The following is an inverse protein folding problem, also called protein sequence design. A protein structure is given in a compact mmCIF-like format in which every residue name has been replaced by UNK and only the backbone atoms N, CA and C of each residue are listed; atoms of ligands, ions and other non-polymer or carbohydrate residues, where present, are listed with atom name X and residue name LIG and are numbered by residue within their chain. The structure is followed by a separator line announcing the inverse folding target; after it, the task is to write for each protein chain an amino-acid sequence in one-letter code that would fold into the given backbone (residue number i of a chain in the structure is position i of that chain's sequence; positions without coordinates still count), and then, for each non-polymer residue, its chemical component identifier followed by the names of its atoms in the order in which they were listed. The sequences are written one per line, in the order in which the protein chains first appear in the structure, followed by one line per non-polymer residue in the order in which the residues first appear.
data_IF_276165453139
#
_entry.id   IF_276165453139
#
_cell.length_a   1.000
_cell.length_b   1.000
_cell.length_c   1.000
_cell.angle_alpha   90.00
_cell.angle_beta   90.00
_cell.angle_gamma   90.00
#
_symmetry.space_group_name_H-M   'P 1'
#
loop_
_entity.id
_entity.type
_entity.pdbx_description
1 polymer ?
#
# COMPACT_ATOMS: atom_id res chain seq x y z
N UNK A 1 -43.81 5.83 -2.36
CA UNK A 1 -42.80 5.34 -2.11
C UNK A 1 -42.52 6.78 -1.94
N UNK A 2 -41.66 7.92 -0.60
CA UNK A 2 -41.84 8.76 -0.63
C UNK A 2 -40.66 8.90 -1.32
N UNK A 3 -40.21 10.39 -2.00
CA UNK A 3 -39.14 10.59 -2.74
C UNK A 3 -37.86 11.04 -1.53
N UNK A 4 -36.96 10.61 -1.41
CA UNK A 4 -35.68 11.25 -0.05
C UNK A 4 -35.35 12.49 -0.62
N UNK A 5 -35.11 13.27 0.57
CA UNK A 5 -34.58 14.64 -0.05
C UNK A 5 -33.57 14.98 1.31
N UNK A 6 -32.85 15.57 0.41
CA UNK A 6 -31.46 16.64 1.14
C UNK A 6 -32.09 17.08 2.65
N UNK A 7 -31.60 16.45 3.79
CA UNK A 7 -32.00 16.86 5.17
C UNK A 7 -32.97 16.14 5.55
N UNK A 8 -33.23 15.35 4.91
CA UNK A 8 -34.49 14.36 5.68
C UNK A 8 -33.49 13.04 7.10
N UNK A 9 -34.54 13.19 7.54
CA UNK A 9 -34.00 12.48 9.27
C UNK A 9 -34.71 11.10 8.91
N UNK A 10 -33.75 10.41 9.23
CA UNK A 10 -34.28 8.24 8.85
C UNK A 10 -33.61 8.03 9.93
N UNK A 11 -34.25 7.18 10.26
CA UNK A 11 -33.57 5.83 11.33
C UNK A 11 -33.79 4.91 9.90
N UNK A 12 -32.60 4.04 10.00
CA UNK A 12 -31.87 2.89 9.13
C UNK A 12 -31.74 1.97 10.00
N UNK A 13 -31.54 0.67 9.46
CA UNK A 13 -30.74 -0.62 9.90
C UNK A 13 -29.48 -0.63 8.67
N UNK A 14 -28.49 -0.99 9.32
CA UNK A 14 -27.48 -1.44 8.71
C UNK A 14 -27.25 -2.86 7.82
N UNK A 15 -27.20 -3.15 7.38
CA UNK A 15 -27.28 -4.57 6.64
C UNK A 15 -25.69 -5.08 6.45
N UNK A 16 -25.16 -4.36 5.73
CA UNK A 16 -23.56 -4.57 5.65
C UNK A 16 -22.77 -3.17 5.39
N UNK A 17 -21.56 -3.43 4.72
CA UNK A 17 -20.86 -2.13 5.08
C UNK A 17 -19.96 -2.66 3.41
N UNK A 18 -19.04 -1.27 3.17
CA UNK A 18 -18.12 -1.14 2.36
C UNK A 18 -16.54 -1.52 3.21
N UNK A 19 -15.71 -1.82 1.80
CA UNK A 19 -14.40 -1.84 2.76
C UNK A 19 -13.57 -0.49 3.28
N UNK A 20 -14.50 0.99 2.73
CA UNK A 20 -13.81 2.03 3.45
C UNK A 20 -14.26 2.02 4.98
N UNK A 21 -15.04 1.37 5.58
CA UNK A 21 -16.01 1.31 6.68
C UNK A 21 -17.28 2.68 6.32
N UNK A 22 -18.02 2.75 5.49
CA UNK A 22 -19.37 3.00 4.89
C UNK A 22 -20.34 1.86 5.22
N UNK A 23 -21.25 2.13 6.15
CA UNK A 23 -22.59 0.81 6.15
C UNK A 23 -23.40 1.26 4.94
N UNK A 24 -23.90 0.14 4.54
CA UNK A 24 -25.47 0.35 3.42
C UNK A 24 -25.98 0.09 4.40
N UNK A 25 -27.67 0.81 4.32
CA UNK A 25 -28.62 0.60 4.44
C UNK A 25 -29.72 0.70 3.22
N UNK A 26 -30.89 -0.30 2.87
CA UNK A 26 -31.34 -0.08 1.87
C UNK A 26 -33.19 0.66 2.58
N UNK A 27 -33.91 1.74 1.68
CA UNK A 27 -34.90 2.67 2.15
C UNK A 27 -35.31 2.71 0.90
N UNK A 28 -36.58 2.07 1.15
CA UNK A 28 -37.43 2.01 -0.42
C UNK A 28 -36.97 1.36 -1.69
N UNK A 29 -36.24 0.52 -1.39
CA UNK A 29 -34.79 -0.28 -2.99
C UNK A 29 -33.74 0.86 -3.06
N UNK A 30 -34.01 2.07 -2.37
CA UNK A 30 -32.62 2.74 -2.89
C UNK A 30 -31.44 2.07 -1.84
N UNK A 31 -30.46 2.17 -2.28
CA UNK A 31 -29.16 2.61 -1.53
C UNK A 31 -28.60 3.61 -0.84
N UNK A 32 -28.46 3.52 0.74
CA UNK A 32 -28.42 4.33 1.59
C UNK A 32 -26.68 3.88 2.08
N UNK A 33 -25.55 4.78 1.94
CA UNK A 33 -24.48 4.71 2.17
C UNK A 33 -24.28 5.96 3.59
N UNK A 34 -23.84 4.89 4.40
CA UNK A 34 -23.60 5.82 6.12
C UNK A 34 -22.29 5.72 6.16
N UNK A 35 -21.18 6.66 6.17
CA UNK A 35 -20.26 6.23 6.55
C UNK A 35 -19.88 6.56 8.21
N UNK A 36 -19.07 5.79 8.64
CA UNK A 36 -18.93 5.71 10.21
C UNK A 36 -19.47 4.22 11.14
N UNK A 37 -21.13 4.18 9.85
CA UNK A 37 -22.00 2.83 10.83
C UNK A 37 -21.84 1.48 10.56
N UNK A 38 -21.72 0.70 11.17
CA UNK A 38 -21.37 -0.40 11.01
C UNK A 38 -22.81 -1.73 10.67
N UNK A 39 -22.22 -3.08 10.21
CA UNK A 39 -23.23 -4.04 9.90
C UNK A 39 -24.31 -4.46 11.41
N UNK A 40 -25.54 -4.67 11.42
CA UNK A 40 -26.05 -5.42 12.61
C UNK A 40 -26.51 -3.87 13.68
N UNK A 41 -26.04 -2.45 13.22
CA UNK A 41 -26.55 -1.48 13.81
C UNK A 41 -27.89 -1.11 13.14
N UNK A 42 -28.48 -0.57 14.48
CA UNK A 42 -29.91 0.42 13.93
C UNK A 42 -29.47 2.25 14.41
N UNK A 43 -29.17 2.71 12.99
CA UNK A 43 -28.61 4.00 13.20
C UNK A 43 -30.16 5.27 12.93
N UNK A 44 -29.70 6.81 13.60
CA UNK A 44 -30.57 7.90 13.10
C UNK A 44 -29.58 8.69 12.36
N UNK A 45 -30.01 9.06 11.11
CA UNK A 45 -29.13 9.27 10.18
C UNK A 45 -29.59 10.59 9.50
N UNK A 46 -29.30 11.58 8.68
CA UNK A 46 -29.55 12.41 7.90
C UNK A 46 -29.41 12.71 6.19
N UNK A 47 -30.13 12.32 5.09
CA UNK A 47 -29.72 12.58 3.67
C UNK A 47 -29.01 13.52 4.08
N UNK A 48 -27.08 13.54 3.59
CA UNK A 48 -26.77 14.51 2.78
C UNK A 48 -26.60 14.95 1.08
N UNK A 49 -26.74 13.91 0.48
CA UNK A 49 -27.20 13.83 -1.10
C UNK A 49 -27.80 12.54 -1.18
N UNK A 50 -28.45 13.05 -2.89
CA UNK A 50 -29.21 12.10 -3.70
C UNK A 50 -28.74 11.90 -4.60
N UNK A 51 -28.04 10.54 -5.09
CA UNK A 51 -27.79 10.77 -6.38
C UNK A 51 -28.57 9.76 -7.55
N UNK A 52 -28.09 9.57 -8.47
CA UNK A 52 -28.88 8.57 -9.41
C UNK A 52 -28.98 7.31 -8.83
N UNK A 53 -28.45 7.03 -8.38
CA UNK A 53 -28.03 5.32 -7.96
C UNK A 53 -27.82 4.69 -6.29
N UNK A 54 -27.62 6.14 -5.68
CA UNK A 54 -27.37 5.51 -3.93
C UNK A 54 -27.66 6.97 -3.58
N UNK A 55 -27.86 6.84 -2.11
CA UNK A 55 -28.48 8.08 -1.16
C UNK A 55 -26.68 8.06 -0.63
N UNK A 56 -26.54 9.14 0.36
CA UNK A 56 -25.33 9.44 1.59
C UNK A 56 -25.77 10.13 2.41
N UNK A 57 -25.64 9.41 3.47
CA UNK A 57 -26.29 9.96 4.64
C UNK A 57 -25.06 10.33 5.72
N UNK A 58 -25.32 11.15 6.46
CA UNK A 58 -24.60 11.69 7.76
C UNK A 58 -25.41 10.87 8.95
N UNK A 59 -24.22 9.88 9.80
CA UNK A 59 -24.30 9.52 11.11
C UNK A 59 -24.80 10.43 11.74
N UNK A 60 -25.79 10.34 12.99
CA UNK A 60 -26.15 11.32 13.52
C UNK A 60 -26.31 10.45 15.24
N UNK A 61 -26.43 9.52 15.16
CA UNK A 61 -26.05 8.39 16.42
C UNK A 61 -26.56 6.97 16.13
N UNK A 62 -26.03 6.13 16.63
CA UNK A 62 -26.00 4.99 16.58
C UNK A 62 -26.80 4.88 18.02
N UNK A 63 -28.38 4.14 17.59
CA UNK A 63 -29.34 3.63 18.14
C UNK A 63 -29.32 2.47 19.34
N UNK A 64 -28.68 1.54 18.21
CA UNK A 64 -28.65 -0.15 18.99
C UNK A 64 -27.05 -0.44 18.41
N UNK A 65 -26.13 -0.50 19.27
CA UNK A 65 -24.86 -0.68 18.59
C UNK A 65 -24.38 -1.91 18.15
N UNK A 66 -23.74 -2.37 17.24
CA UNK A 66 -23.07 -3.76 16.26
C UNK A 66 -22.29 -3.89 18.32
N UNK A 67 -22.20 -5.25 18.32
CA UNK A 67 -21.52 -5.89 19.33
C UNK A 67 -19.57 -5.70 19.22
N UNK A 68 -19.33 -5.47 17.28
CA UNK A 68 -18.16 -4.88 16.97
C UNK A 68 -18.21 -3.32 17.30
N UNK A 69 -18.70 -2.95 17.54
CA UNK A 69 -18.41 -1.64 17.87
C UNK A 69 -17.51 -1.22 18.88
N UNK A 70 -16.47 -0.35 18.78
CA UNK A 70 -15.27 -0.12 19.96
C UNK A 70 -15.43 1.16 19.67
N UNK A 71 -14.76 2.02 20.55
CA UNK A 71 -14.28 3.26 20.84
C UNK A 71 -12.98 3.50 20.34
N UNK A 72 -13.10 4.40 19.29
CA UNK A 72 -12.08 5.16 18.22
C UNK A 72 -10.85 5.34 19.06
N UNK A 73 -9.73 4.03 19.23
CA UNK A 73 -8.45 4.44 20.45
C UNK A 73 -7.75 6.01 19.78
N UNK A 74 -7.40 6.63 18.65
CA UNK A 74 -6.95 7.46 18.33
C UNK A 74 -7.92 8.73 18.10
N UNK A 75 -7.67 9.62 18.61
CA UNK A 75 -8.35 10.94 18.56
C UNK A 75 -8.26 11.63 17.29
N UNK A 76 -7.76 11.65 16.06
CA UNK A 76 -7.75 12.21 15.16
C UNK A 76 -8.43 11.37 13.97
N UNK A 77 -9.15 10.47 14.67
CA UNK A 77 -10.21 9.42 14.13
C UNK A 77 -11.90 10.03 14.29
N UNK A 78 -12.06 10.39 13.03
CA UNK A 78 -12.01 9.73 11.89
C UNK A 78 -11.65 10.92 10.75
N UNK A 79 -11.33 12.19 11.50
CA UNK A 79 -10.85 13.71 10.52
C UNK A 79 -9.18 13.09 9.65
N UNK A 80 -8.71 12.47 10.43
CA UNK A 80 -7.12 12.09 10.17
C UNK A 80 -7.60 10.91 8.61
N UNK A 81 -7.53 11.16 7.33
CA UNK A 81 -7.64 10.21 6.33
C UNK A 81 -6.74 8.64 6.30
N UNK A 82 -6.06 8.52 7.22
CA UNK A 82 -4.73 7.32 7.07
C UNK A 82 -5.88 6.16 8.11
N UNK A 83 -6.69 5.98 8.36
CA UNK A 83 -7.60 5.18 8.82
C UNK A 83 -9.06 4.99 8.66
N UNK A 84 -9.33 3.97 8.55
CA UNK A 84 -10.78 3.71 8.28
C UNK A 84 -11.96 3.24 9.09
N UNK A 85 -10.95 2.23 9.36
CA UNK A 85 -12.12 0.69 10.62
C UNK A 85 -11.73 1.12 11.76
N UNK A 86 -11.20 2.17 12.64
CA UNK A 86 -11.08 2.57 14.05
C UNK A 86 -12.09 2.10 14.75
N UNK A 87 -13.31 2.21 14.26
CA UNK A 87 -14.76 2.25 15.30
C UNK A 87 -15.07 1.01 15.35
N UNK A 88 -14.00 -0.13 14.76
CA UNK A 88 -14.82 -1.48 14.55
C UNK A 88 -13.65 -2.18 15.35
N UNK A 89 -14.21 -3.53 16.05
CA UNK A 89 -12.75 -4.18 16.54
C UNK A 89 -11.70 -5.47 15.19
N UNK A 90 -11.13 -5.94 15.51
CA UNK A 90 -10.36 -6.32 14.42
C UNK A 90 -11.07 -7.49 13.74
N UNK A 91 -11.26 -8.27 14.65
CA UNK A 91 -12.34 -9.42 13.97
C UNK A 91 -13.41 -8.83 12.78
N UNK A 92 -14.40 -8.23 13.44
CA UNK A 92 -14.78 -7.49 12.26
C UNK A 92 -14.43 -6.82 10.99
N UNK A 93 -13.39 -6.02 11.33
CA UNK A 93 -12.27 -5.32 9.98
C UNK A 93 -11.82 -6.97 9.40
N UNK A 94 -12.05 -7.71 9.60
CA UNK A 94 -10.78 -9.24 8.68
C UNK A 94 -12.39 -9.80 8.10
N UNK A 95 -12.95 -9.58 9.00
CA UNK A 95 -14.37 -10.62 7.83
C UNK A 95 -14.94 -9.33 7.12
N UNK A 96 -14.71 -7.80 6.76
CA UNK A 96 -14.95 -7.32 6.11
C UNK A 96 -14.20 -7.09 5.09
N UNK A 97 -12.93 -7.32 5.27
CA UNK A 97 -11.94 -7.14 4.19
C UNK A 97 -11.83 -8.64 3.39
N UNK A 98 -12.23 -9.88 4.17
CA UNK A 98 -12.60 -10.97 3.24
C UNK A 98 -13.80 -11.46 2.36
N UNK A 99 -14.98 -10.53 3.15
CA UNK A 99 -16.19 -10.64 2.35
C UNK A 99 -15.81 -9.65 1.05
N UNK A 100 -15.09 -8.73 1.37
CA UNK A 100 -14.93 -7.78 0.31
C UNK A 100 -14.06 -8.37 -1.48
N UNK A 101 -12.77 -9.39 -0.81
CA UNK A 101 -12.64 -10.12 -2.06
C UNK A 101 -13.21 -11.06 -2.34
N UNK A 102 -14.05 -11.65 -1.48
CA UNK A 102 -14.87 -12.55 -2.36
C UNK A 102 -16.13 -12.19 -3.01
N UNK A 103 -16.43 -10.92 -2.74
CA UNK A 103 -17.19 -10.19 -3.67
C UNK A 103 -16.71 -9.85 -4.78
N UNK A 104 -15.61 -9.38 -5.19
CA UNK A 104 -14.87 -9.16 -6.27
C UNK A 104 -14.66 -10.16 -7.00
N UNK A 105 -13.98 -11.30 -5.69
CA UNK A 105 -13.92 -12.96 -7.22
C UNK A 105 -15.28 -12.84 -7.85
N UNK A 106 -16.41 -13.15 -7.05
CA UNK A 106 -18.24 -13.60 -7.57
C UNK A 106 -18.52 -12.98 -8.61
N UNK A 107 -18.60 -11.38 -8.72
CA UNK A 107 -19.51 -10.57 -9.09
C UNK A 107 -18.23 -9.86 -10.11
N UNK A 108 -17.23 -9.38 -10.28
CA UNK A 108 -16.79 -8.65 -11.31
C UNK A 108 -15.74 -9.71 -11.68
N UNK A 109 -15.22 -11.20 -11.43
CA UNK A 109 -14.36 -11.86 -11.85
C UNK A 109 -15.38 -12.87 -12.50
N UNK A 110 -16.33 -13.12 -12.16
CA UNK A 110 -16.92 -14.39 -12.46
C UNK A 110 -16.79 -15.81 -11.69
N UNK A 111 -15.79 -15.73 -10.85
CA UNK A 111 -14.88 -17.13 -10.50
C UNK A 111 -15.89 -17.61 -8.95
N UNK A 112 -15.74 -18.73 -9.33
CA UNK A 112 -16.81 -20.05 -8.50
C UNK A 112 -16.18 -20.27 -7.33
N UNK A 113 -14.82 -19.85 -6.79
CA UNK A 113 -14.36 -20.04 -5.84
C UNK A 113 -14.38 -19.95 -4.47
N UNK A 114 -14.19 -20.41 -3.57
CA UNK A 114 -14.67 -19.36 -2.49
C UNK A 114 -12.76 -18.99 -1.89
N UNK A 115 -12.69 -17.92 -1.58
CA UNK A 115 -11.27 -17.30 -0.66
C UNK A 115 -11.25 -18.13 0.26
N UNK A 116 -9.69 -18.06 0.35
CA UNK A 116 -9.29 -19.13 1.73
C UNK A 116 -9.64 -17.82 2.83
N UNK A 117 -9.65 -18.30 4.29
CA UNK A 117 -9.41 -17.33 5.17
C UNK A 117 -8.55 -16.29 5.05
N UNK A 118 -8.77 -14.94 5.20
CA UNK A 118 -8.11 -13.86 5.64
C UNK A 118 -6.84 -13.70 6.66
N UNK A 119 -5.40 -13.76 6.72
CA UNK A 119 -4.23 -13.77 7.17
C UNK A 119 -4.29 -12.62 7.84
N UNK A 120 -4.80 -12.74 8.99
CA UNK A 120 -4.57 -11.27 9.70
C UNK A 120 -3.25 -10.96 10.03
N UNK A 121 -2.76 -9.41 10.96
CA UNK A 121 -1.74 -8.77 11.10
C UNK A 121 -1.48 -9.35 12.63
N UNK A 122 -0.86 -10.04 13.20
CA UNK A 122 -0.10 -10.09 14.79
C UNK A 122 -0.67 -8.45 15.45
N UNK A 123 0.27 -7.56 14.84
CA UNK A 123 0.10 -6.37 14.97
C UNK A 123 -0.86 -5.46 14.52
N UNK A 124 -1.70 -4.50 14.77
CA UNK A 124 -2.54 -3.81 14.42
C UNK A 124 -1.59 -2.12 14.34
N UNK A 125 -0.87 -1.87 15.35
CA UNK A 125 -0.33 -0.71 15.62
C UNK A 125 1.16 -1.11 15.30
N UNK A 126 2.02 0.40 15.42
CA UNK A 126 3.17 0.39 15.26
C UNK A 126 3.91 -0.22 13.72
N UNK A 127 2.97 -0.82 12.72
CA UNK A 127 3.42 -1.40 12.06
C UNK A 127 4.11 -1.41 10.31
N UNK A 128 3.72 0.25 11.01
CA UNK A 128 4.32 0.81 9.27
C UNK A 128 5.92 1.13 9.44
N UNK A 129 6.38 0.76 9.00
CA UNK A 129 8.05 0.79 8.31
C UNK A 129 8.41 2.13 7.47
N UNK A 130 7.59 3.04 6.78
CA UNK A 130 7.25 3.69 6.26
C UNK A 130 6.21 5.20 6.73
N UNK A 131 6.64 6.66 6.39
CA UNK A 131 5.89 7.55 6.89
C UNK A 131 6.07 8.86 5.91
N UNK A 132 5.24 9.69 5.51
CA UNK A 132 5.42 10.52 4.65
C UNK A 132 4.65 11.51 5.50
N UNK A 133 5.07 12.82 6.29
CA UNK A 133 4.11 13.89 7.00
C UNK A 133 3.94 14.96 6.11
N UNK A 134 2.85 15.40 5.41
CA UNK A 134 2.88 16.60 4.65
C UNK A 134 3.05 18.08 5.36
N UNK A 135 3.66 18.52 5.20
CA UNK A 135 4.12 19.84 5.99
C UNK A 135 3.47 20.80 5.36
N UNK A 136 2.67 21.18 6.49
CA UNK A 136 1.15 22.75 5.68
C UNK A 136 1.71 24.35 6.90
N UNK A 137 1.25 25.37 6.59
CA UNK A 137 1.07 26.36 7.60
C UNK A 137 -0.14 26.91 8.16
N UNK A 138 -0.02 26.66 9.34
CA UNK A 138 -1.44 27.01 9.65
C UNK A 138 -1.26 28.07 10.69
N UNK A 139 -1.83 28.86 10.79
CA UNK A 139 -2.08 29.99 12.32
C UNK A 139 -0.65 30.89 12.12
N UNK A 140 -0.05 30.26 11.08
CA UNK A 140 1.48 30.97 10.98
C UNK A 140 2.73 30.41 11.55
N UNK A 141 2.19 29.31 11.98
CA UNK A 141 3.03 27.83 11.94
C UNK A 141 3.48 26.59 11.35
N UNK A 142 4.23 26.27 11.36
CA UNK A 142 4.31 24.76 10.73
C UNK A 142 4.15 23.87 11.41
N UNK A 143 2.98 22.97 10.69
CA UNK A 143 2.41 21.92 11.35
C UNK A 143 2.76 20.74 10.18
N UNK A 144 3.19 19.61 10.76
CA UNK A 144 2.68 18.44 9.82
C UNK A 144 1.99 17.22 10.49
N UNK A 145 1.34 16.19 9.46
CA UNK A 145 0.65 15.15 9.87
C UNK A 145 0.09 14.33 9.06
N UNK A 146 -1.29 14.46 8.69
CA UNK A 146 -2.09 13.68 7.51
C UNK A 146 -3.30 14.26 7.02
N UNK A 147 -3.24 14.34 5.52
CA UNK A 147 -4.29 14.76 4.94
C UNK A 147 -5.65 14.26 5.49
N UNK A 148 -6.22 14.77 5.99
CA UNK A 148 -7.62 15.15 5.81
C UNK A 148 -8.46 14.16 5.00
N UNK A 149 -9.62 13.30 4.77
CA UNK A 149 -9.78 12.20 3.92
C UNK A 149 -10.85 13.13 2.12
N UNK A 150 -10.23 12.90 1.45
CA UNK A 150 -10.27 13.15 0.19
C UNK A 150 -10.10 15.17 -0.01
N UNK A 151 -9.08 15.61 0.93
CA UNK A 151 -8.62 17.26 0.75
C UNK A 151 -7.21 17.17 1.00
N UNK A 152 -6.61 18.18 0.81
CA UNK A 152 -5.37 18.61 0.99
C UNK A 152 -5.21 19.11 2.45
N UNK A 153 -6.15 19.23 3.12
CA UNK A 153 -6.04 20.05 4.54
C UNK A 153 -5.15 19.17 5.47
N UNK A 154 -4.16 19.38 5.92
CA UNK A 154 -3.82 18.64 6.98
C UNK A 154 -3.87 18.61 8.34
N UNK A 155 -4.01 17.58 9.02
CA UNK A 155 -4.58 17.44 10.16
C UNK A 155 -3.39 16.86 10.89
N UNK A 156 -2.79 18.12 11.83
CA UNK A 156 -1.45 17.76 12.69
C UNK A 156 -1.88 16.88 13.27
N UNK A 157 -0.94 15.90 13.88
CA UNK A 157 -0.98 14.62 14.53
C UNK A 157 0.00 14.88 15.23
N UNK A 158 0.07 14.62 16.28
CA UNK A 158 1.36 14.20 17.72
C UNK A 158 1.84 13.08 17.68
N UNK A 159 0.51 11.82 17.60
CA UNK A 159 1.61 10.36 17.96
C UNK A 159 0.53 10.15 16.61
N UNK A 160 0.42 9.07 16.34
CA UNK A 160 0.15 8.24 15.14
C UNK A 160 0.45 6.80 15.93
N UNK A 161 -0.74 5.54 15.42
CA UNK A 161 -0.90 4.61 16.48
C UNK A 161 0.27 3.43 15.60
N UNK A 162 -0.16 3.80 14.16
CA UNK A 162 0.04 2.81 13.48
C UNK A 162 1.48 2.36 13.06
N UNK A 163 2.33 3.78 13.04
CA UNK A 163 3.73 4.02 12.69
C UNK A 163 4.27 4.25 14.20
N UNK A 164 5.93 3.60 13.77
CA UNK A 164 7.24 3.69 15.60
C UNK A 164 6.87 4.95 15.67
N UNK A 165 6.75 5.23 17.26
CA UNK A 165 7.17 6.13 18.53
C UNK A 165 8.09 7.59 17.53
N UNK A 166 9.79 6.76 17.23
CA UNK A 166 10.53 7.80 16.99
C UNK A 166 10.27 8.90 15.79
N UNK A 167 9.17 8.37 14.85
CA UNK A 167 8.24 8.93 13.84
C UNK A 167 8.12 10.76 14.23
N UNK A 168 7.52 10.83 15.37
CA UNK A 168 7.15 11.91 16.13
C UNK A 168 7.98 12.88 16.24
N UNK A 169 9.09 12.38 17.15
CA UNK A 169 10.59 12.89 17.80
C UNK A 169 10.88 13.62 16.58
N UNK A 170 11.15 12.86 15.15
CA UNK A 170 11.90 13.28 13.97
C UNK A 170 10.57 14.23 13.60
N UNK A 171 9.82 14.15 13.22
CA UNK A 171 8.72 14.81 13.32
C UNK A 171 8.88 16.37 13.64
N UNK A 172 8.97 16.37 15.08
CA UNK A 172 9.09 17.83 15.80
C UNK A 172 9.95 18.00 16.27
N UNK A 173 11.46 17.71 15.66
CA UNK A 173 12.73 17.80 15.46
C UNK A 173 12.85 19.23 14.15
N UNK A 174 12.44 18.44 13.03
CA UNK A 174 11.94 19.14 11.58
C UNK A 174 10.96 20.65 11.93
N UNK A 175 9.71 20.30 12.26
CA UNK A 175 9.15 21.92 13.19
C UNK A 175 9.60 22.64 13.85
N UNK A 176 10.46 21.96 14.91
CA UNK A 176 11.11 23.01 16.02
C UNK A 176 12.15 23.96 14.59
N UNK A 177 12.76 23.06 14.05
CA UNK A 177 14.16 23.83 13.43
C UNK A 177 13.63 24.54 12.39
N UNK A 178 12.46 24.63 11.16
CA UNK A 178 11.69 25.23 10.50
C UNK A 178 11.35 26.54 11.78
N UNK A 179 10.56 26.62 12.39
CA UNK A 179 10.21 27.56 13.49
C UNK A 179 11.61 28.79 14.21
N UNK A 180 12.78 27.77 14.61
CA UNK A 180 13.67 28.28 14.85
C UNK A 180 14.17 29.47 13.73
N UNK A 181 14.43 28.71 12.67
CA UNK A 181 14.81 29.47 11.57
C UNK A 181 14.24 30.17 10.22
N UNK A 182 12.86 30.43 10.97
CA UNK A 182 11.54 31.30 9.87
C UNK A 182 11.74 30.21 8.95
N UNK A 183 11.72 29.04 8.85
CA UNK A 183 11.60 28.67 7.01
C UNK A 183 9.98 27.91 7.13
N UNK A 184 9.17 28.79 6.11
CA UNK A 184 7.79 28.56 5.84
C UNK A 184 7.39 26.61 5.18
N UNK A 185 6.54 26.46 5.53
CA UNK A 185 6.50 25.31 4.47
C UNK A 185 5.54 25.27 3.71
N UNK A 186 6.30 24.43 2.62
CA UNK A 186 5.64 24.57 0.77
C UNK A 186 3.78 25.36 0.85
N UNK A 187 3.40 25.82 0.45
CA UNK A 187 2.31 26.05 -0.22
C UNK A 187 1.86 25.45 -1.77
N UNK A 188 1.22 24.84 -2.01
CA UNK A 188 0.36 24.24 -3.10
C UNK A 188 -0.07 25.46 -3.97
N UNK A 189 -0.66 26.58 -3.32
CA UNK A 189 -1.19 27.40 -4.77
C UNK A 189 -0.76 28.47 -4.58
N UNK A 190 0.55 29.10 -3.48
CA UNK A 190 1.16 30.05 -4.78
C UNK A 190 2.89 29.39 -5.34
N UNK A 191 2.95 28.56 -4.80
CA UNK A 191 4.01 27.56 -4.69
C UNK A 191 5.44 28.56 -4.14
N UNK A 192 5.02 28.66 -2.81
CA UNK A 192 6.19 29.60 -2.30
C UNK A 192 6.52 28.04 -1.01
N UNK A 193 7.36 29.36 -0.38
CA UNK A 193 7.75 28.49 0.77
C UNK A 193 8.40 27.16 0.78
N UNK A 194 9.22 26.64 1.42
CA UNK A 194 10.69 25.68 1.60
C UNK A 194 10.05 23.93 1.87
N UNK A 195 9.51 23.63 3.17
CA UNK A 195 9.39 22.21 3.13
C UNK A 195 8.22 21.72 3.01
N UNK A 196 8.07 20.55 2.06
CA UNK A 196 6.83 19.96 1.61
C UNK A 196 6.29 18.72 1.96
N UNK A 197 7.44 18.19 2.42
CA UNK A 197 7.17 16.88 3.17
C UNK A 197 8.78 16.15 4.17
N UNK A 198 8.16 15.56 5.37
CA UNK A 198 8.66 14.71 6.21
C UNK A 198 8.76 13.32 5.45
N UNK A 199 10.02 12.48 5.31
CA UNK A 199 9.92 11.29 4.45
C UNK A 199 10.83 10.57 5.70
N UNK A 200 10.16 9.69 6.19
CA UNK A 200 11.02 8.57 6.94
C UNK A 200 10.79 6.97 6.77
N UNK A 201 11.78 6.32 6.92
CA UNK A 201 11.92 4.88 6.19
C UNK A 201 12.64 4.19 7.94
N UNK A 202 11.38 3.17 8.06
CA UNK A 202 12.30 2.19 9.31
C UNK A 202 12.54 0.94 8.44
N UNK A 203 14.10 0.25 8.92
CA UNK A 203 14.54 -1.11 8.90
C UNK A 203 14.09 -1.43 9.81
N UNK A 204 12.99 -2.42 9.80
CA UNK A 204 12.05 -3.17 10.94
C UNK A 204 12.91 -4.19 11.62
N UNK A 205 14.12 -4.96 10.65
CA UNK A 205 15.02 -5.57 11.67
C UNK A 205 16.16 -5.51 12.19
N UNK A 206 16.55 -4.48 11.29
CA UNK A 206 17.94 -3.51 11.16
C UNK A 206 18.09 -2.59 12.30
N UNK A 207 16.74 -1.56 12.89
CA UNK A 207 16.47 -0.73 13.52
C UNK A 207 17.24 0.29 12.60
N UNK A 208 17.71 0.73 11.81
CA UNK A 208 18.05 1.70 10.75
C UNK A 208 17.04 2.77 10.32
N UNK A 209 17.45 3.86 10.31
CA UNK A 209 16.27 4.77 10.13
C UNK A 209 16.82 5.66 8.84
N UNK A 210 16.02 6.17 7.89
CA UNK A 210 16.56 6.68 7.08
C UNK A 210 15.37 7.74 7.02
N UNK A 211 15.98 9.23 7.31
CA UNK A 211 15.20 10.69 6.94
C UNK A 211 15.22 11.19 5.84
N UNK A 212 14.46 11.22 4.88
CA UNK A 212 14.11 12.36 3.71
C UNK A 212 13.55 13.71 4.04
N UNK A 213 14.30 14.90 3.60
CA UNK A 213 13.38 15.73 3.53
C UNK A 213 13.07 16.47 2.51
N UNK A 214 12.05 16.83 2.21
CA UNK A 214 11.58 17.10 0.83
C UNK A 214 11.29 18.62 0.75
N UNK A 215 11.74 19.09 -0.27
CA UNK A 215 11.75 20.47 -0.06
C UNK A 215 11.63 21.46 -1.48
N UNK A 216 11.13 22.51 -1.78
CA UNK A 216 11.07 23.50 -2.71
C UNK A 216 12.25 24.55 -3.50
N UNK A 217 13.33 23.57 -3.28
CA UNK A 217 14.53 24.43 -3.80
C UNK A 217 15.76 23.71 -3.79
N UNK A 218 16.53 24.06 -4.33
CA UNK A 218 17.72 23.30 -5.37
C UNK A 218 19.07 23.17 -3.36
N UNK A 219 18.85 24.11 -2.88
CA UNK A 219 19.72 23.85 -1.69
C UNK A 219 19.03 23.80 -0.26
N UNK A 220 18.93 22.94 0.03
CA UNK A 220 18.14 23.22 1.75
C UNK A 220 18.90 24.16 2.58
N UNK A 221 18.14 25.14 3.40
CA UNK A 221 18.70 26.24 4.08
C UNK A 221 19.07 25.51 5.41
N UNK A 222 20.32 26.36 6.20
CA UNK A 222 20.36 25.97 7.78
C UNK A 222 20.51 24.14 7.69
N UNK A 223 20.84 23.77 6.64
CA UNK A 223 21.08 21.71 6.90
C UNK A 223 21.82 21.47 7.54
N UNK A 224 23.21 21.93 8.41
CA UNK A 224 24.08 21.39 9.31
C UNK A 224 23.51 21.36 10.67
N UNK A 225 22.50 22.54 10.85
CA UNK A 225 21.54 22.90 12.06
C UNK A 225 20.24 21.68 12.15
N UNK A 226 20.25 21.65 10.47
CA UNK A 226 18.66 20.55 10.71
C UNK A 226 19.40 18.84 11.31
N UNK A 227 20.43 18.33 10.94
CA UNK A 227 21.31 17.42 10.99
C UNK A 227 21.62 17.19 12.30
N UNK A 228 21.92 18.26 12.86
CA UNK A 228 22.38 18.36 14.81
C UNK A 228 21.02 18.08 14.98
N UNK A 229 19.97 18.77 14.83
CA UNK A 229 18.57 18.62 15.83
C UNK A 229 17.66 17.19 15.48
N UNK A 230 18.28 16.74 14.22
CA UNK A 230 17.83 15.37 13.88
C UNK A 230 18.40 14.29 14.88
N UNK A 231 19.70 14.24 14.53
CA UNK A 231 20.51 13.13 15.31
C UNK A 231 20.78 13.70 16.97
N UNK A 232 20.12 14.64 17.71
CA UNK A 232 20.05 14.93 18.79
C UNK A 232 18.63 14.47 19.56
N UNK A 233 17.25 14.58 18.66
CA UNK A 233 16.04 13.80 18.48
C UNK A 233 16.12 12.14 18.68
N UNK A 234 16.45 11.64 17.80
CA UNK A 234 16.71 10.51 17.62
C UNK A 234 18.03 9.91 17.09
N UNK A 235 19.12 9.84 17.65
CA UNK A 235 20.03 8.45 17.56
C UNK A 235 20.28 7.77 17.04
N UNK A 236 19.16 6.84 16.71
CA UNK A 236 19.03 5.61 15.90
C UNK A 236 19.19 6.17 14.64
N UNK A 237 18.83 7.18 13.75
CA UNK A 237 18.96 7.69 12.89
C UNK A 237 20.25 7.39 11.59
N UNK A 238 20.72 6.33 11.13
CA UNK A 238 21.56 6.00 10.20
C UNK A 238 21.72 7.14 9.20
N UNK A 239 20.97 7.17 8.58
CA UNK A 239 21.15 8.11 7.83
C UNK A 239 20.15 9.47 7.09
N UNK A 240 20.66 10.68 6.46
CA UNK A 240 19.34 11.56 6.73
C UNK A 240 19.76 12.19 5.02
N UNK A 241 18.53 12.37 3.98
CA UNK A 241 18.43 12.77 3.19
C UNK A 241 18.34 13.89 2.53
N UNK A 242 18.28 14.85 2.04
CA UNK A 242 17.76 16.02 1.01
C UNK A 242 17.42 15.31 -0.04
N UNK A 243 15.77 15.84 -0.91
CA UNK A 243 15.01 15.74 -1.99
C UNK A 243 14.57 16.82 -2.78
N UNK A 244 15.44 17.74 -3.46
CA UNK A 244 15.09 18.90 -4.21
C UNK A 244 13.75 18.60 -4.99
N UNK A 245 12.51 19.23 -4.71
CA UNK A 245 11.28 18.98 -5.63
C UNK A 245 10.69 20.21 -5.81
N UNK A 246 10.81 20.81 -6.93
CA UNK A 246 10.26 22.50 -7.41
C UNK A 246 9.34 22.17 -8.11
N UNK A 247 8.73 20.78 -8.69
CA UNK A 247 7.54 20.63 -9.93
C UNK A 247 6.21 21.06 -8.88
N UNK A 248 5.19 21.01 -9.71
CA UNK A 248 3.79 21.08 -9.18
C UNK A 248 3.72 20.15 -9.47
N UNK A 249 2.35 19.59 -8.21
CA UNK A 249 1.97 18.36 -8.50
C UNK A 249 2.12 17.44 -7.34
N UNK A 250 1.32 16.39 -7.13
CA UNK A 250 1.43 15.64 -6.08
C UNK A 250 2.60 14.70 -5.86
N UNK A 251 3.73 14.56 -6.62
CA UNK A 251 4.43 13.85 -6.43
C UNK A 251 5.29 14.18 -5.14
N UNK A 252 5.53 13.47 -4.40
CA UNK A 252 6.22 13.71 -2.97
C UNK A 252 7.78 13.72 -2.86
N UNK A 253 8.28 12.33 -3.72
CA UNK A 253 9.79 12.65 -3.96
C UNK A 253 10.08 13.13 -4.86
N UNK A 254 11.18 14.26 -4.90
CA UNK A 254 11.96 14.59 -6.06
C UNK A 254 12.71 13.52 -6.97
N UNK A 255 13.43 13.95 -8.04
CA UNK A 255 14.53 13.20 -8.52
C UNK A 255 15.79 12.95 -8.51
N UNK A 256 16.07 13.56 -7.71
CA UNK A 256 17.71 14.01 -6.79
C UNK A 256 17.40 13.62 -5.62
N UNK A 257 18.49 12.82 -4.75
CA UNK A 257 18.59 12.55 -3.66
C UNK A 257 20.39 12.81 -3.23
N UNK A 258 20.29 13.82 -2.10
CA UNK A 258 21.67 14.60 -1.67
C UNK A 258 21.69 13.83 -0.21
N UNK A 259 22.61 13.23 0.29
CA UNK A 259 22.88 12.76 1.79
C UNK A 259 23.64 13.77 2.06
N UNK A 260 22.71 14.45 3.44
CA UNK A 260 23.41 15.25 4.37
C UNK A 260 23.81 14.83 6.02
N UNK A 261 23.58 13.28 5.77
CA UNK A 261 24.54 12.71 6.44
C UNK A 261 24.29 10.94 6.23
N UNK A 262 25.37 10.25 6.53
CA UNK A 262 25.36 8.81 6.16
C UNK A 262 25.32 8.65 4.34
N UNK A 263 25.43 7.43 3.95
CA UNK A 263 25.23 7.37 2.92
C UNK A 263 24.38 7.09 1.75
N UNK A 264 22.97 7.53 2.39
CA UNK A 264 21.67 7.82 1.84
C UNK A 264 20.94 6.80 1.55
N UNK A 265 21.08 5.46 2.31
CA UNK A 265 20.88 4.33 2.19
C UNK A 265 20.69 3.39 3.92
N UNK A 266 19.25 2.42 3.40
CA UNK A 266 19.32 1.58 5.26
C UNK A 266 19.81 0.51 4.52
N UNK A 267 19.83 -0.55 5.71
CA UNK A 267 19.26 -2.24 4.96
C UNK A 267 18.44 -2.23 6.07
N UNK A 268 17.93 -3.57 5.05
CA UNK A 268 17.12 -4.59 6.30
C UNK A 268 16.74 -5.79 5.59
N UNK A 269 16.22 -6.66 6.43
CA UNK A 269 16.01 -8.10 6.12
C UNK A 269 14.56 -8.53 6.05
N UNK A 270 14.10 -9.36 4.86
CA UNK A 270 13.21 -10.13 4.75
C UNK A 270 13.09 -11.39 4.24
N UNK A 271 12.44 -11.92 4.74
CA UNK A 271 12.58 -13.46 4.09
C UNK A 271 13.52 -13.79 4.16
N UNK A 272 14.41 -13.49 5.36
CA UNK A 272 16.05 -13.59 5.23
C UNK A 272 16.89 -13.45 4.74
N UNK A 273 16.47 -12.91 3.61
CA UNK A 273 17.45 -11.69 2.38
C UNK A 273 17.42 -10.03 3.31
N UNK A 274 18.77 -9.62 2.67
CA UNK A 274 19.15 -8.45 2.75
C UNK A 274 18.82 -7.53 1.52
N UNK A 275 18.02 -6.81 2.15
CA UNK A 275 17.63 -5.25 0.71
C UNK A 275 18.30 -4.16 1.48
N UNK A 276 19.14 -3.22 0.13
CA UNK A 276 19.22 -1.57 0.85
C UNK A 276 18.07 -1.16 0.31
N UNK A 277 17.76 -0.08 0.87
CA UNK A 277 17.01 0.44 0.81
C UNK A 277 16.91 2.06 0.60
N UNK A 278 16.72 2.83 -0.05
CA UNK A 278 16.85 4.07 -0.92
C UNK A 278 15.97 4.69 -0.39
N UNK A 279 15.76 6.15 -0.51
CA UNK A 279 14.38 7.25 -0.20
C UNK A 279 13.19 6.69 -1.11
N UNK A 280 13.59 6.51 -2.51
CA UNK A 280 12.33 5.90 -3.33
C UNK A 280 12.27 4.54 -3.98
N UNK A 281 13.13 3.74 -2.60
CA UNK A 281 12.69 1.99 -3.24
C UNK A 281 11.47 1.68 -2.70
N UNK A 282 10.68 0.83 -3.64
CA UNK A 282 9.53 0.40 -2.85
C UNK A 282 10.15 -0.74 -1.95
N UNK A 283 8.74 -0.80 -0.80
CA UNK A 283 9.35 -1.53 -0.06
C UNK A 283 7.84 -1.90 1.04
N UNK A 284 7.46 -3.17 1.18
CA UNK A 284 6.53 -3.01 1.44
C UNK A 284 5.95 -2.20 2.89
N UNK A 285 4.99 -2.29 3.45
CA UNK A 285 5.06 -1.13 4.64
C UNK A 285 4.58 -1.99 6.20
N UNK A 286 4.28 -2.75 5.79
CA UNK A 286 4.07 -4.06 7.46
C UNK A 286 5.13 -5.06 6.75
N UNK A 287 6.10 -4.90 7.52
CA UNK A 287 7.52 -5.94 6.97
C UNK A 287 6.78 -7.26 7.94
N UNK A 288 6.14 -7.96 8.81
CA UNK A 288 5.69 -9.30 9.00
C UNK A 288 4.46 -9.92 7.83
N UNK A 289 3.54 -9.03 8.05
CA UNK A 289 2.87 -9.41 6.85
C UNK A 289 3.34 -9.31 5.46
N UNK A 290 4.89 -8.46 4.94
CA UNK A 290 4.97 -8.40 3.92
C UNK A 290 5.82 -10.12 3.75
N UNK A 291 6.20 -10.73 4.48
CA UNK A 291 6.71 -11.89 4.51
C UNK A 291 6.02 -12.98 4.46
N UNK A 292 4.88 -12.94 5.19
CA UNK A 292 3.95 -13.91 4.74
C UNK A 292 2.87 -13.82 3.54
N UNK A 293 3.07 -13.04 2.86
CA UNK A 293 2.79 -12.54 1.78
C UNK A 293 3.49 -13.14 0.80
N UNK A 294 4.94 -12.72 0.83
CA UNK A 294 6.01 -13.28 -0.36
C UNK A 294 6.27 -14.98 -0.25
N UNK A 295 5.95 -15.63 1.18
CA UNK A 295 6.19 -16.79 1.35
C UNK A 295 4.62 -17.82 0.77
N UNK A 296 3.79 -16.98 1.00
CA UNK A 296 2.94 -17.46 -0.12
C UNK A 296 2.65 -17.86 -1.16
N UNK A 297 3.55 -16.60 -1.89
CA UNK A 297 3.68 -16.39 -3.34
C UNK A 297 4.59 -17.51 -3.90
N UNK A 298 5.82 -17.33 -2.39
CA UNK A 298 6.79 -18.72 -3.50
C UNK A 298 5.99 -20.26 -3.35
N UNK A 299 5.29 -20.30 -2.23
CA UNK A 299 4.46 -21.51 -1.69
C UNK A 299 3.75 -21.98 -3.34
N UNK A 300 2.76 -20.92 -3.87
CA UNK A 300 2.08 -21.30 -4.86
C UNK A 300 2.55 -21.11 -5.60
N UNK A 301 3.73 -20.46 -6.19
CA UNK A 301 5.07 -20.65 -7.51
C UNK A 301 5.54 -22.42 -7.52
N UNK A 302 5.44 -22.97 -6.48
CA UNK A 302 5.47 -24.36 -6.22
C UNK A 302 6.94 -25.38 -6.72
N UNK A 303 8.27 -24.08 -6.79
CA UNK A 303 9.55 -24.36 -7.24
C UNK A 303 10.03 -25.46 -6.54
N UNK A 304 10.60 -26.07 -7.83
CA UNK A 304 11.32 -27.26 -6.92
C UNK A 304 13.07 -27.37 -7.53
N UNK A 305 13.28 -26.03 -7.86
CA UNK A 305 15.12 -25.82 -8.35
C UNK A 305 15.06 -26.24 -9.91
N UNK A 306 14.41 -26.60 -10.87
CA UNK A 306 14.22 -26.92 -12.51
C UNK A 306 14.08 -25.58 -12.96
N UNK A 307 13.21 -24.67 -12.14
CA UNK A 307 11.81 -24.20 -13.06
C UNK A 307 12.89 -22.53 -13.35
N UNK A 308 12.32 -22.02 -14.51
CA UNK A 308 12.55 -20.70 -14.69
C UNK A 308 11.19 -19.92 -14.13
N UNK A 309 11.41 -18.62 -13.51
CA UNK A 309 10.47 -17.96 -13.03
C UNK A 309 10.88 -16.63 -13.84
N UNK A 310 9.78 -16.01 -14.15
CA UNK A 310 9.80 -14.35 -14.66
C UNK A 310 8.99 -13.25 -13.53
N UNK A 311 9.27 -12.56 -12.91
CA UNK A 311 8.80 -11.46 -12.08
C UNK A 311 8.61 -10.09 -12.67
N UNK A 312 7.16 -9.91 -13.24
CA UNK A 312 6.79 -8.82 -13.58
C UNK A 312 6.26 -7.58 -12.82
N UNK A 313 7.10 -6.92 -13.03
CA UNK A 313 7.19 -5.39 -11.77
C UNK A 313 7.91 -5.60 -10.46
N UNK A 314 8.96 -6.18 -10.62
CA UNK A 314 9.96 -6.78 -9.88
C UNK A 314 10.36 -5.69 -8.48
N UNK A 315 10.11 -4.53 -8.85
CA UNK A 315 10.49 -3.65 -7.78
C UNK A 315 12.29 -3.13 -7.65
N UNK A 316 12.62 -3.27 -6.64
CA UNK A 316 14.04 -3.91 -5.79
C UNK A 316 14.32 -4.76 -5.88
N UNK A 317 13.66 -6.36 -6.05
CA UNK A 317 13.41 -7.77 -6.63
C UNK A 317 13.23 -8.30 -5.30
N UNK A 318 12.94 -7.58 -4.70
CA UNK A 318 12.33 -8.13 -3.23
C UNK A 318 11.55 -9.95 -3.31
N UNK A 319 10.22 -9.78 -4.36
CA UNK A 319 9.61 -11.05 -4.89
C UNK A 319 10.65 -12.33 -5.58
N UNK A 320 11.63 -11.60 -6.68
CA UNK A 320 11.85 -11.68 -7.42
C UNK A 320 13.26 -12.59 -6.57
N UNK A 321 14.15 -12.07 -5.44
CA UNK A 321 15.13 -12.93 -4.60
C UNK A 321 14.70 -14.64 -3.54
N UNK A 322 13.16 -14.23 -3.14
CA UNK A 322 12.83 -15.15 -2.94
C UNK A 322 12.46 -16.15 -3.72
N UNK A 323 12.05 -15.92 -4.90
CA UNK A 323 11.61 -17.10 -5.79
C UNK A 323 12.87 -17.70 -6.03
N UNK A 324 14.08 -16.90 -6.47
CA UNK A 324 15.42 -17.10 -6.88
C UNK A 324 15.85 -18.11 -5.82
N UNK A 325 15.63 -17.92 -4.42
CA UNK A 325 16.28 -19.12 -3.45
C UNK A 325 15.84 -20.78 -4.24
N UNK A 326 14.67 -20.46 -4.60
CA UNK A 326 13.73 -22.07 -5.07
C UNK A 326 13.87 -22.33 -6.66
N UNK A 327 14.28 -21.38 -7.38
CA UNK A 327 14.11 -21.36 -8.80
C UNK A 327 15.49 -22.15 -9.53
N UNK A 328 15.62 -22.61 -10.56
CA UNK A 328 16.99 -22.53 -11.57
C UNK A 328 17.16 -21.49 -11.77
N UNK A 329 16.42 -20.49 -12.11
CA UNK A 329 16.84 -19.05 -12.81
C UNK A 329 15.64 -18.10 -12.22
N UNK A 330 15.62 -17.03 -11.91
CA UNK A 330 14.80 -15.96 -11.91
C UNK A 330 15.14 -14.44 -12.44
N UNK A 331 14.24 -14.37 -13.31
CA UNK A 331 14.07 -13.38 -13.77
C UNK A 331 13.36 -12.29 -13.68
N UNK A 332 13.55 -11.18 -13.47
CA UNK A 332 12.80 -9.73 -12.74
C UNK A 332 12.90 -8.86 -13.38
N UNK A 333 11.92 -8.28 -13.95
CA UNK A 333 11.36 -6.48 -15.02
C UNK A 333 11.06 -5.62 -14.36
N UNK A 334 11.40 -4.54 -14.53
CA UNK A 334 10.64 -3.02 -13.59
C UNK A 334 11.42 -2.13 -14.69
N UNK A 335 10.15 -1.14 -14.85
CA UNK A 335 10.57 0.26 -15.59
C UNK A 335 11.89 1.19 -15.16
N UNK A 336 11.82 1.20 -13.44
CA UNK A 336 11.88 2.44 -13.17
C UNK A 336 13.60 1.87 -12.90
N UNK A 337 14.40 2.55 -13.66
CA UNK A 337 16.28 2.26 -13.60
C UNK A 337 16.83 1.78 -12.58
N UNK A 338 16.55 3.10 -11.24
CA UNK A 338 16.96 3.06 -9.83
C UNK A 338 16.84 1.46 -8.89
N UNK A 339 14.85 0.98 -9.18
CA UNK A 339 14.90 0.16 -8.44
C UNK A 339 15.56 -1.15 -9.36
N UNK A 340 16.06 -1.60 -10.43
CA UNK A 340 16.85 -2.07 -11.07
C UNK A 340 18.21 -2.49 -10.95
N UNK A 341 18.89 -1.39 -10.76
CA UNK A 341 20.29 -1.04 -9.57
C UNK A 341 20.04 -1.68 -7.95
N UNK A 342 19.67 -1.14 -7.71
CA UNK A 342 19.07 -1.49 -6.32
C UNK A 342 18.91 -2.90 -6.61
N UNK A 343 17.87 -3.85 -7.32
CA UNK A 343 17.76 -5.45 -7.67
C UNK A 343 18.95 -5.97 -7.83
N UNK A 344 19.61 -5.51 -8.33
CA UNK A 344 21.55 -6.21 -9.46
C UNK A 344 22.05 -6.25 -7.67
N UNK A 345 22.05 -5.08 -6.93
CA UNK A 345 23.02 -4.96 -5.77
C UNK A 345 22.31 -5.74 -5.18
N UNK A 346 20.96 -6.01 -4.61
CA UNK A 346 20.28 -6.92 -3.82
C UNK A 346 20.63 -8.39 -3.81
N UNK A 347 20.77 -8.56 -5.54
CA UNK A 347 20.68 -9.94 -5.98
C UNK A 347 22.52 -10.39 -5.24
N UNK A 348 23.40 -9.33 -5.98
CA UNK A 348 24.91 -9.57 -5.90
C UNK A 348 25.23 -9.61 -3.93
N UNK A 349 24.28 -8.42 -3.14
CA UNK A 349 24.60 -8.85 -1.59
C UNK A 349 24.03 -10.26 -1.02
N UNK A 350 23.13 -10.80 -1.86
CA UNK A 350 22.77 -12.05 -1.52
C UNK A 350 23.30 -13.06 -1.88
N UNK A 351 24.14 -13.36 -2.31
CA UNK A 351 25.17 -14.09 -3.49
C UNK A 351 23.86 -14.77 -4.88
N UNK A 352 22.90 -14.29 -4.88
CA UNK A 352 21.80 -14.74 -6.05
C UNK A 352 22.47 -14.42 -7.49
N UNK A 353 23.16 -15.70 -8.06
CA UNK A 353 23.83 -15.81 -9.36
C UNK A 353 23.12 -16.18 -10.06
N UNK A 354 22.13 -16.93 -9.70
CA UNK A 354 21.04 -17.53 -10.40
C UNK A 354 19.31 -16.23 -10.80
N UNK A 355 19.80 -14.95 -10.66
CA UNK A 355 19.00 -13.99 -10.66
C UNK A 355 19.19 -12.57 -11.89
N UNK A 356 18.48 -12.69 -12.47
CA UNK A 356 19.05 -11.35 -13.77
C UNK A 356 17.82 -10.51 -14.18
N UNK A 357 18.21 -8.87 -14.30
CA UNK A 357 17.35 -7.95 -14.03
C UNK A 357 17.16 -7.26 -15.32
N UNK A 358 16.03 -6.84 -15.86
CA UNK A 358 15.85 -6.32 -17.06
C UNK A 358 15.07 -4.80 -16.69
N UNK A 359 15.70 -3.48 -17.05
CA UNK A 359 15.03 -2.62 -17.39
C UNK A 359 14.09 -2.22 -18.36
N UNK A 360 12.60 -2.20 -18.02
CA UNK A 360 11.93 -2.47 -19.54
C UNK A 360 10.59 -2.04 -18.59
N UNK A 361 9.45 -1.57 -19.77
CA UNK A 361 8.15 -1.71 -19.55
C UNK A 361 7.78 -3.42 -19.56
N UNK A 362 6.79 -3.85 -19.08
CA UNK A 362 6.69 -4.98 -18.56
C UNK A 362 5.87 -5.92 -19.58
N UNK A 363 5.21 -5.03 -20.62
CA UNK A 363 4.60 -5.46 -21.80
C UNK A 363 5.33 -5.67 -22.84
N UNK A 364 6.55 -4.78 -23.31
CA UNK A 364 7.58 -4.69 -23.42
C UNK A 364 8.73 -6.19 -23.58
N UNK A 365 9.19 -6.14 -22.20
CA UNK A 365 9.40 -7.18 -21.51
C UNK A 365 9.04 -8.33 -21.87
N UNK A 366 7.66 -8.72 -21.34
CA UNK A 366 7.02 -10.18 -21.69
C UNK A 366 7.08 -10.36 -23.50
N UNK A 367 6.75 -9.76 -24.40
CA UNK A 367 7.13 -9.86 -25.62
C UNK A 367 7.94 -9.54 -25.86
N UNK A 368 9.25 -9.41 -25.72
CA UNK A 368 10.70 -9.71 -25.93
C UNK A 368 11.33 -11.07 -25.64
N UNK A 369 10.72 -11.27 -24.54
CA UNK A 369 10.86 -12.52 -24.05
C UNK A 369 10.24 -13.61 -24.57
N UNK A 370 8.90 -13.38 -25.05
CA UNK A 370 8.05 -14.69 -26.13
C UNK A 370 8.62 -14.23 -27.55
N UNK A 371 9.51 -13.26 -28.05
CA UNK A 371 10.08 -13.52 -29.65
C UNK A 371 11.21 -14.25 -29.34
N UNK A 372 12.51 -14.12 -27.76
CA UNK A 372 13.20 -15.12 -27.39
C UNK A 372 13.13 -16.01 -26.97
N UNK A 373 11.74 -16.76 -27.52
CA UNK A 373 10.95 -18.49 -27.26
C UNK A 373 11.79 -18.32 -25.29
N UNK A 374 11.82 -17.67 -25.19
CA UNK A 374 11.97 -17.91 -23.45
C UNK A 374 10.80 -18.48 -22.85
N UNK A 375 10.27 -19.43 -22.35
CA UNK A 375 9.36 -19.76 -21.90
C UNK A 375 9.78 -20.04 -20.12
N UNK A 376 9.11 -18.97 -19.78
CA UNK A 376 9.10 -19.28 -17.83
C UNK A 376 8.10 -20.04 -17.14
N UNK A 377 8.47 -21.35 -16.58
CA UNK A 377 7.55 -22.23 -16.14
C UNK A 377 6.23 -21.60 -15.19
N UNK A 378 6.82 -20.53 -14.91
CA UNK A 378 6.29 -19.31 -13.37
C UNK A 378 6.41 -18.16 -14.06
N UNK A 379 4.96 -17.36 -13.81
CA UNK A 379 4.94 -15.85 -14.00
C UNK A 379 4.13 -15.54 -12.89
N UNK A 380 5.09 -14.73 -11.95
CA UNK A 380 4.80 -14.02 -10.70
C UNK A 380 4.49 -12.48 -11.31
N UNK A 381 3.31 -11.40 -10.75
CA UNK A 381 3.19 -10.55 -10.94
C UNK A 381 2.58 -9.77 -9.99
N UNK A 382 3.07 -8.42 -9.59
CA UNK A 382 2.39 -7.45 -8.33
C UNK A 382 2.19 -6.25 -8.75
N UNK A 383 1.72 -6.09 -9.91
CA UNK A 383 1.12 -4.86 -10.68
C UNK A 383 1.01 -3.78 -9.80
N UNK A 384 0.86 -2.51 -10.09
CA UNK A 384 -0.02 -1.06 -9.53
C UNK A 384 -1.29 -1.20 -9.60
N UNK A 385 -2.28 -0.67 -8.47
CA UNK A 385 -3.64 -0.34 -8.59
C UNK A 385 -4.35 -0.75 -9.58
N UNK A 386 -4.05 0.05 -10.81
CA UNK A 386 -4.43 -0.50 -12.32
C UNK A 386 -4.66 -1.62 -12.77
N UNK A 387 -3.88 -2.32 -12.40
CA UNK A 387 -3.80 -3.87 -12.28
C UNK A 387 -2.52 -4.02 -13.33
N UNK A 388 -2.76 -5.25 -13.98
CA UNK A 388 -2.43 -5.89 -15.55
C UNK A 388 -2.49 -5.20 -16.50
N UNK A 389 -2.04 -4.87 -17.65
CA UNK A 389 -2.17 -4.41 -18.93
C UNK A 389 -2.82 -5.31 -20.01
N UNK A 390 -3.46 -5.13 -20.96
CA UNK A 390 -4.25 -6.28 -21.69
C UNK A 390 -2.89 -7.06 -22.54
N UNK A 391 -1.79 -6.06 -23.16
CA UNK A 391 -0.43 -6.24 -23.47
C UNK A 391 0.52 -7.50 -22.94
N UNK A 392 0.13 -7.01 -22.05
CA UNK A 392 0.76 -7.69 -20.99
C UNK A 392 0.19 -9.32 -20.61
N UNK A 393 -1.46 -9.41 -20.65
CA UNK A 393 -1.77 -10.58 -20.26
C UNK A 393 -1.73 -11.37 -21.49
N UNK A 394 -1.78 -10.47 -23.02
CA UNK A 394 -1.36 -11.25 -24.39
C UNK A 394 -0.24 -12.39 -24.07
N UNK A 395 0.75 -11.31 -24.28
CA UNK A 395 2.64 -11.75 -23.71
C UNK A 395 2.41 -13.15 -23.08
N UNK A 396 1.98 -13.14 -21.64
CA UNK A 396 1.84 -14.19 -20.20
C UNK A 396 0.76 -15.12 -21.16
N UNK A 397 0.18 -14.86 -21.96
CA UNK A 397 -0.65 -16.08 -22.68
C UNK A 397 0.22 -16.63 -23.93
N UNK A 398 1.17 -16.06 -24.51
CA UNK A 398 1.75 -16.18 -25.51
C UNK A 398 3.07 -17.42 -25.10
N UNK A 399 3.54 -16.71 -23.81
CA UNK A 399 5.11 -17.19 -23.34
C UNK A 399 4.23 -19.10 -22.40
N UNK A 400 3.00 -19.13 -22.20
CA UNK A 400 1.92 -19.69 -22.13
C UNK A 400 2.82 -20.66 -20.33
N UNK A 401 2.87 -19.94 -19.93
CA UNK A 401 3.68 -20.40 -18.51
C UNK A 401 2.71 -21.57 -17.70
N UNK A 402 3.47 -22.65 -17.31
CA UNK A 402 1.99 -23.57 -16.36
C UNK A 402 1.23 -22.76 -15.12
N UNK A 403 2.02 -21.62 -14.34
CA UNK A 403 1.44 -21.60 -13.44
C UNK A 403 1.73 -19.54 -13.84
N UNK A 404 0.83 -18.89 -12.78
CA UNK A 404 0.84 -17.44 -12.72
C UNK A 404 0.26 -17.53 -11.39
N UNK A 405 1.51 -16.61 -10.28
CA UNK A 405 0.95 -16.11 -9.22
C UNK A 405 0.83 -14.84 -8.89
N UNK A 406 -0.48 -14.19 -8.89
CA UNK A 406 -0.86 -12.83 -9.07
C UNK A 406 -1.14 -12.20 -7.29
N UNK A 407 -0.02 -11.14 -7.17
CA UNK A 407 0.03 -10.35 -5.99
C UNK A 407 -0.76 -9.19 -6.50
N UNK A 408 -2.07 -8.70 -5.41
CA UNK A 408 -2.53 -7.82 -5.63
C UNK A 408 -3.25 -7.02 -4.28
N UNK A 409 -2.49 -5.55 -4.57
CA UNK A 409 -3.22 -4.60 -3.34
C UNK A 409 -4.47 -4.11 -3.78
N UNK A 410 -5.28 -4.67 -4.87
CA UNK A 410 -6.74 -4.27 -5.18
C UNK A 410 -7.24 -5.65 -5.46
N UNK A 411 -8.50 -5.75 -4.75
CA UNK A 411 -9.33 -6.89 -5.26
C UNK A 411 -10.30 -6.63 -6.27
N UNK A 412 -10.54 -5.79 -6.63
CA UNK A 412 -11.03 -5.13 -7.63
C UNK A 412 -10.84 -5.24 -9.57
N UNK A 413 -9.38 -4.92 -9.31
CA UNK A 413 -8.83 -4.71 -10.54
C UNK A 413 -8.06 -6.35 -11.14
N UNK A 414 -7.99 -6.93 -9.33
CA UNK A 414 -7.02 -8.65 -9.80
C UNK A 414 -8.53 -9.46 -10.57
N UNK A 415 -9.77 -9.36 -9.92
CA UNK A 415 -10.89 -9.81 -10.46
C UNK A 415 -11.28 -9.73 -11.62
N UNK A 416 -11.10 -8.21 -12.66
CA UNK A 416 -11.44 -8.15 -13.61
C UNK A 416 -9.82 -8.91 -14.58
N UNK A 417 -8.66 -9.20 -14.25
CA UNK A 417 -7.59 -9.38 -14.77
C UNK A 417 -7.63 -11.07 -14.73
N UNK A 418 -8.44 -11.79 -13.64
CA UNK A 418 -8.41 -12.59 -13.47
C UNK A 418 -9.84 -13.24 -14.78
N UNK A 419 -10.65 -12.73 -14.84
CA UNK A 419 -11.56 -12.77 -16.01
C UNK A 419 -11.04 -13.08 -17.30
N UNK A 420 -9.85 -12.31 -17.98
CA UNK A 420 -9.22 -12.05 -19.33
C UNK A 420 -8.06 -13.45 -18.79
N UNK A 421 -7.36 -13.81 -17.96
CA UNK A 421 -6.38 -15.03 -17.94
C UNK A 421 -7.22 -16.17 -18.17
N UNK A 422 -8.77 -16.26 -17.11
CA UNK A 422 -9.53 -17.37 -17.52
C UNK A 422 -10.17 -17.25 -18.67
N UNK A 423 -10.45 -16.55 -19.65
CA UNK A 423 -10.53 -16.13 -20.71
C UNK A 423 -9.02 -16.83 -22.01
N UNK A 424 -7.88 -16.12 -21.38
CA UNK A 424 -6.98 -17.08 -21.92
C UNK A 424 -6.60 -18.61 -21.82
N UNK A 425 -8.03 -19.07 -21.07
CA UNK A 425 -7.19 -21.01 -20.73
C UNK A 425 -6.90 -20.75 -19.38
N UNK A 426 -6.39 -20.00 -18.67
CA UNK A 426 -6.23 -20.14 -17.29
C UNK A 426 -7.44 -20.80 -16.17
N UNK A 427 -7.33 -21.21 -15.18
CA UNK A 427 -8.27 -21.76 -13.84
C UNK A 427 -7.60 -20.75 -12.70
N UNK A 428 -8.31 -20.60 -12.34
CA UNK A 428 -8.04 -20.22 -10.80
C UNK A 428 -8.51 -21.18 -9.41
N UNK A 429 -7.11 -21.56 -8.87
CA UNK A 429 -6.94 -22.29 -8.08
C UNK A 429 -6.72 -22.12 -6.80
N UNK A 430 -6.82 -21.13 -6.24
CA UNK A 430 -6.66 -20.66 -4.96
C UNK A 430 -6.58 -19.09 -4.63
N UNK A 431 -7.16 -18.03 -3.88
CA UNK A 431 -7.06 -16.92 -4.02
C UNK A 431 -6.84 -16.85 -1.95
N UNK A 432 -5.99 -16.16 -1.27
CA UNK A 432 -5.87 -15.95 -0.14
C UNK A 432 -5.66 -14.35 0.08
N UNK A 433 -6.46 -13.55 0.88
CA UNK A 433 -6.40 -12.78 1.51
C UNK A 433 -5.32 -12.03 2.34
N UNK A 434 -5.04 -10.65 2.86
CA UNK A 434 -3.73 -10.71 4.03
C UNK A 434 -3.66 -8.77 4.05
N UNK A 435 -4.07 -8.96 5.48
CA UNK A 435 -4.10 -7.89 5.89
C UNK A 435 -2.73 -6.90 6.33
N UNK A 436 -2.26 -6.41 5.23
CA UNK A 436 -0.62 -5.70 5.12
C UNK A 436 -1.29 -4.47 5.71
N UNK A 437 -2.66 -3.94 6.02
CA UNK A 437 -2.71 -2.52 6.23
C UNK A 437 -3.96 -2.19 7.26
N UNK A 438 -3.65 -3.00 8.66
CA UNK A 438 -4.43 -3.06 9.62
C UNK A 438 -5.14 -1.76 10.06
N UNK A 439 -6.56 -1.61 10.14
CA UNK A 439 -7.12 -0.35 10.49
C UNK A 439 -7.20 0.31 9.09
N UNK A 440 -7.04 0.29 7.80
CA UNK A 440 -7.05 0.84 6.73
C UNK A 440 -7.97 -0.16 5.66
N UNK A 441 -8.86 0.72 4.81
CA UNK A 441 -9.83 0.68 3.74
C UNK A 441 -8.53 -0.46 2.24
N UNK A 442 -7.73 -1.49 3.39
CA UNK A 442 -6.93 -1.30 1.90
C UNK A 442 -6.40 -3.34 2.42
N UNK A 443 -7.10 -3.76 1.42
CA UNK A 443 -6.04 -5.69 1.69
C UNK A 443 -5.29 -6.17 0.28
N UNK A 444 -4.31 -6.96 0.54
CA UNK A 444 -3.37 -7.36 -0.35
C UNK A 444 -4.34 -9.05 -0.84
N UNK A 445 -3.89 -9.35 -2.40
CA UNK A 445 -4.83 -10.79 -2.30
C UNK A 445 -3.88 -11.67 -3.19
N UNK A 446 -3.49 -12.74 -2.31
CA UNK A 446 -2.19 -13.85 -3.34
C UNK A 446 -3.28 -14.21 -4.23
N UNK A 447 -3.06 -15.31 -5.33
CA UNK A 447 -4.08 -15.77 -6.43
C UNK A 447 -2.97 -16.53 -7.24
N UNK A 448 -3.10 -17.64 -7.52
CA UNK A 448 -2.63 -19.29 -8.13
C UNK A 448 -3.87 -19.19 -9.54
N UNK A 449 -3.18 -19.41 -10.62
CA UNK A 449 -3.81 -19.71 -11.57
C UNK A 449 -2.67 -20.58 -12.35
N UNK A 450 -3.64 -21.62 -12.77
CA UNK A 450 -2.92 -22.73 -13.77
C UNK A 450 -3.30 -22.76 -14.81
N UNK A 451 -2.31 -24.04 -16.01
CA UNK A 451 -3.25 -23.81 -17.17
C UNK A 451 -3.10 -25.96 -16.75
N UNK A 452 -4.51 -26.22 -16.67
CA UNK A 452 -5.31 -27.15 -17.07
C UNK A 452 -5.59 -27.83 -15.55
N UNK A 453 -6.15 -28.98 -15.12
CA UNK A 453 -6.07 -29.87 -14.22
C UNK A 453 -4.62 -30.03 -13.29
N UNK A 454 -4.14 -28.67 -12.57
CA UNK A 454 -3.01 -29.36 -11.76
C UNK A 454 -3.38 -29.62 -10.47
N UNK A 455 -2.99 -30.39 -9.35
CA UNK A 455 -3.21 -30.46 -7.85
C UNK A 455 -2.72 -29.55 -6.99
N UNK A 456 -2.75 -28.52 -6.21
CA UNK A 456 -2.37 -27.39 -5.55
C UNK A 456 -0.99 -28.56 -4.85
N UNK A 457 -0.06 -27.06 -4.60
CA UNK A 457 1.29 -28.20 -4.11
C UNK A 457 0.79 -28.64 -2.34
N UNK A 458 1.35 -29.72 -1.86
CA UNK A 458 1.04 -29.62 -0.95
C UNK A 458 1.87 -28.87 0.64
#
# INVERSE_FOLDING_TARGET
MSELHRGDPLQVSIETATIDGSGIARVDGQVVFVPGALPGERCSVRIAHVGRSAVFAQLLSVLTPSAHRVEPDCPYFPLCGGCALRHMDYEQELALKQAHVQSCLTRIGGQTISALPITGAAQTDGYRNKVQFPVQEQDGRPVAGFFSGKTHRVIPVRHCRIQPDCADAIRGAVLAWMEQYHLRAYDEQTHTGYIRHIYIRFGTESGQILVCIVANCAQLPKKKQLVAALLAAEPGITTIVFSPNTKKGNTVLGTEFHPLYGDGTITDTLCGLQFRLSAPAFYQVNHAQAERLYEKAVQLAGLTGNETVLDLYCGTGTITLCLARHAKKAIGVEIVPQAIEDAKFNAAQNGMENAEFFCMDAGQAAKMLADRRTRPDVIVVDPPRKGVSADVIEAISAMAPQRIVYVSCDPATLARDLKLLTAAGYTLQTAEAFDLFPRCAHVETVALLSRGPEPLPG
#
